data_IF_164087081410
#
_entry.id   IF_164087081410
#
_cell.length_a   1.000
_cell.length_b   1.000
_cell.length_c   1.000
_cell.angle_alpha   90.00
_cell.angle_beta   90.00
_cell.angle_gamma   90.00
#
_symmetry.space_group_name_H-M   'P 1'
#
loop_
_entity.id
_entity.type
_entity.pdbx_description
1 polymer ?
#
# COMPACT_ATOMS: atom_id res chain seq x y z
N UNK A 1 23.02 -6.70 11.68
CA UNK A 1 21.49 -5.93 11.45
C UNK A 1 21.96 -4.64 12.31
N UNK A 2 22.42 -4.66 13.86
CA UNK A 2 22.36 -3.58 14.94
C UNK A 2 23.34 -2.72 13.70
N UNK A 3 24.98 -2.77 13.66
CA UNK A 3 25.81 -2.19 12.53
C UNK A 3 25.24 -1.33 11.80
N UNK A 4 24.51 -1.80 10.76
CA UNK A 4 23.40 -1.49 9.71
C UNK A 4 22.53 -0.66 10.33
N UNK A 5 21.95 -0.80 11.55
CA UNK A 5 20.51 0.23 12.28
C UNK A 5 21.27 1.35 12.53
N UNK A 6 22.62 1.44 12.87
CA UNK A 6 23.48 2.35 13.64
C UNK A 6 24.57 3.37 12.46
N UNK A 7 24.25 2.73 11.84
CA UNK A 7 24.67 3.45 10.55
C UNK A 7 23.74 4.62 9.88
N UNK A 8 22.72 3.85 9.78
CA UNK A 8 21.27 4.58 9.18
C UNK A 8 20.90 5.56 10.07
N UNK A 9 21.33 5.21 11.30
CA UNK A 9 20.83 6.24 12.65
C UNK A 9 21.71 7.35 12.64
N UNK A 10 23.38 7.24 12.29
CA UNK A 10 24.03 8.36 12.19
C UNK A 10 23.44 9.31 11.24
N UNK A 11 23.64 8.40 9.72
CA UNK A 11 23.07 9.22 9.12
C UNK A 11 21.89 10.34 8.93
N UNK A 12 20.96 9.88 9.52
CA UNK A 12 19.76 10.73 9.79
C UNK A 12 19.58 11.70 10.77
N UNK A 13 20.88 12.06 11.76
CA UNK A 13 21.47 12.39 12.31
C UNK A 13 21.63 13.92 11.74
N UNK A 14 22.25 13.64 10.58
CA UNK A 14 22.90 13.98 9.90
C UNK A 14 22.18 14.82 8.64
N UNK A 15 21.11 14.38 8.73
CA UNK A 15 19.96 15.26 7.58
C UNK A 15 19.50 16.49 7.78
N UNK A 16 19.26 17.50 7.51
CA UNK A 16 18.38 18.96 7.93
C UNK A 16 17.23 18.94 7.60
N UNK A 17 16.85 18.17 6.55
CA UNK A 17 15.53 18.41 6.34
C UNK A 17 14.30 17.59 6.83
N UNK A 18 14.61 16.29 7.70
CA UNK A 18 14.02 15.70 8.40
C UNK A 18 13.32 16.31 9.48
N UNK A 19 12.16 16.24 9.89
CA UNK A 19 11.16 16.73 10.59
C UNK A 19 11.66 15.63 12.08
N UNK A 20 11.45 14.82 12.07
CA UNK A 20 11.83 13.46 12.61
C UNK A 20 12.83 12.63 12.23
N UNK A 21 13.58 12.14 13.43
CA UNK A 21 14.63 11.03 12.55
C UNK A 21 14.45 10.28 13.82
N UNK A 22 14.10 10.00 15.42
CA UNK A 22 13.82 8.72 15.75
C UNK A 22 12.92 8.01 14.97
N UNK A 23 13.34 6.80 14.44
CA UNK A 23 12.51 5.82 14.09
C UNK A 23 12.73 4.35 14.85
N UNK A 24 11.99 4.29 15.38
CA UNK A 24 11.44 2.23 15.79
C UNK A 24 12.84 1.73 15.28
N UNK A 25 13.24 0.71 15.69
CA UNK A 25 14.31 -0.01 15.77
C UNK A 25 13.86 -1.07 14.73
N UNK A 26 12.42 -1.45 14.77
CA UNK A 26 11.44 -2.61 14.20
C UNK A 26 11.48 -1.68 12.43
N UNK A 27 11.23 -0.42 12.22
CA UNK A 27 11.13 0.26 11.40
C UNK A 27 12.41 0.16 10.26
N UNK A 28 13.38 0.73 10.99
CA UNK A 28 14.91 0.95 10.12
C UNK A 28 15.27 -0.94 9.96
N UNK A 29 14.89 -1.46 10.49
CA UNK A 29 15.15 -3.37 10.39
C UNK A 29 14.56 -3.71 9.03
N UNK A 30 13.13 -3.39 8.89
CA UNK A 30 12.43 -3.66 8.05
C UNK A 30 12.35 -2.73 7.02
N UNK A 31 13.32 -1.68 6.70
CA UNK A 31 13.51 -1.25 5.79
C UNK A 31 14.89 -1.68 5.34
N UNK A 32 15.26 -1.71 6.05
CA UNK A 32 16.74 -2.63 6.29
C UNK A 32 16.86 -3.42 5.08
N UNK A 33 16.01 -5.04 5.63
CA UNK A 33 15.79 -6.23 5.09
C UNK A 33 14.74 -5.96 3.55
N UNK A 34 13.62 -5.52 3.18
CA UNK A 34 13.17 -4.94 2.38
C UNK A 34 14.51 -4.36 0.91
N UNK A 35 15.23 -3.66 1.31
CA UNK A 35 16.32 -3.56 0.44
C UNK A 35 17.63 -4.07 0.33
N UNK A 36 17.24 -5.55 0.85
CA UNK A 36 18.06 -6.48 0.53
C UNK A 36 19.57 -6.14 1.20
N UNK A 37 19.66 -5.42 2.51
CA UNK A 37 20.64 -5.51 3.28
C UNK A 37 21.59 -3.85 2.71
N UNK A 38 21.09 -3.27 1.93
CA UNK A 38 21.93 -1.89 0.82
C UNK A 38 21.17 -0.90 1.85
N UNK A 39 22.60 -0.19 2.59
CA UNK A 39 22.05 0.67 3.33
C UNK A 39 22.29 2.25 2.59
N UNK A 40 22.63 2.40 1.28
CA UNK A 40 22.40 3.29 0.21
C UNK A 40 20.59 3.00 -0.35
N UNK A 41 20.11 2.18 -0.66
CA UNK A 41 18.53 2.14 -0.83
C UNK A 41 17.82 2.24 0.44
N UNK A 42 18.19 1.99 1.25
CA UNK A 42 17.48 2.16 2.63
C UNK A 42 17.31 3.68 2.88
N UNK A 43 18.28 4.41 2.55
CA UNK A 43 18.60 6.05 3.20
C UNK A 43 17.66 6.60 1.98
N UNK A 44 17.99 6.17 0.85
CA UNK A 44 17.03 6.58 -0.21
C UNK A 44 15.53 6.44 0.16
N UNK A 45 14.60 5.14 0.60
CA UNK A 45 13.53 5.04 0.83
C UNK A 45 13.22 5.79 2.20
N UNK A 46 13.69 6.01 2.87
CA UNK A 46 13.30 6.57 3.75
C UNK A 46 13.23 7.69 3.53
N UNK A 47 14.02 8.46 3.37
CA UNK A 47 13.74 10.20 2.43
C UNK A 47 12.54 9.85 1.87
N UNK A 48 12.26 9.15 0.99
CA UNK A 48 11.36 9.30 0.23
C UNK A 48 10.17 9.01 0.82
N UNK A 49 10.09 7.75 1.99
CA UNK A 49 9.16 7.92 2.65
C UNK A 49 8.48 9.28 3.74
N UNK A 50 9.93 10.18 4.36
CA UNK A 50 9.25 11.36 4.40
C UNK A 50 8.74 12.29 3.97
N UNK A 51 9.56 12.55 2.43
CA UNK A 51 8.68 12.83 1.27
C UNK A 51 7.77 12.96 1.06
N UNK A 52 7.18 11.91 1.07
CA UNK A 52 5.60 11.93 0.42
C UNK A 52 4.44 11.91 1.52
N UNK A 53 4.87 11.99 3.04
CA UNK A 53 4.35 12.46 4.03
C UNK A 53 3.96 14.01 3.53
N UNK A 54 5.02 14.48 3.23
CA UNK A 54 4.98 15.96 2.75
C UNK A 54 4.04 16.36 1.26
N UNK A 55 4.06 16.15 0.98
CA UNK A 55 3.63 16.10 -0.56
C UNK A 55 1.83 15.78 -0.69
N UNK A 56 1.69 14.04 0.21
CA UNK A 56 0.49 13.51 -0.07
C UNK A 56 -0.05 13.68 1.43
N UNK A 57 0.15 14.95 2.43
CA UNK A 57 -0.54 14.54 3.54
C UNK A 57 -1.48 13.87 4.11
N UNK A 58 -2.77 13.78 3.21
CA UNK A 58 -3.64 13.71 3.30
C UNK A 58 -4.37 12.03 3.05
N UNK A 59 -2.97 11.45 2.79
CA UNK A 59 -2.75 9.48 2.49
C UNK A 59 -2.09 9.18 3.80
N UNK A 60 -1.78 10.21 5.01
CA UNK A 60 -1.36 10.04 5.99
C UNK A 60 -2.09 10.30 7.28
N UNK A 61 -3.33 10.79 7.00
CA UNK A 61 -4.01 11.72 8.15
C UNK A 61 -4.41 10.37 9.05
N UNK A 62 -4.11 10.62 10.79
CA UNK A 62 -4.66 9.63 11.23
C UNK A 62 -6.31 9.29 11.67
N UNK A 63 -6.74 8.00 11.20
CA UNK A 63 -7.69 7.49 11.06
C UNK A 63 -8.06 6.24 12.17
N UNK A 64 -9.53 6.49 12.80
CA UNK A 64 -10.15 5.49 13.74
C UNK A 64 -10.62 4.54 13.03
N UNK A 65 -9.90 3.14 12.97
CA UNK A 65 -10.27 2.02 12.17
C UNK A 65 -11.60 1.28 12.00
N UNK A 66 -12.08 1.62 13.34
CA UNK A 66 -13.23 1.29 13.60
C UNK A 66 -14.64 2.55 13.08
N UNK A 67 -14.23 3.21 13.35
CA UNK A 67 -15.39 4.70 13.15
C UNK A 67 -15.23 5.28 12.02
N UNK A 68 -14.27 5.66 11.25
CA UNK A 68 -13.77 6.21 9.97
C UNK A 68 -14.02 5.28 8.13
N UNK A 69 -14.56 4.37 8.72
CA UNK A 69 -14.39 3.21 8.03
C UNK A 69 -15.37 2.32 7.53
N UNK A 70 -16.54 2.61 8.73
CA UNK A 70 -17.69 1.76 9.17
C UNK A 70 -18.44 1.54 7.61
N UNK A 71 -18.70 2.51 7.38
CA UNK A 71 -19.63 2.68 5.43
C UNK A 71 -18.62 1.79 4.19
N UNK A 72 -17.45 1.87 4.30
CA UNK A 72 -16.76 1.10 4.06
C UNK A 72 -16.78 -0.50 3.78
N UNK A 73 -16.70 -0.74 4.93
CA UNK A 73 -16.46 -1.97 4.82
C UNK A 73 -18.12 -3.05 5.05
N UNK A 74 -18.83 -2.34 4.58
CA UNK A 74 -20.36 -2.65 4.12
C UNK A 74 -20.10 -3.10 2.84
N UNK A 75 -19.50 -2.25 1.97
CA UNK A 75 -19.10 -2.50 0.30
C UNK A 75 -17.59 -3.29 -0.46
N UNK A 76 -16.57 -2.98 0.66
CA UNK A 76 -15.19 -2.60 0.02
C UNK A 76 -14.77 -3.58 1.50
N UNK A 77 -14.10 -4.99 1.73
CA UNK A 77 -13.15 -5.49 3.03
C UNK A 77 -11.46 -5.51 2.16
N UNK A 78 -10.98 -5.07 2.27
CA UNK A 78 -9.92 -4.81 1.96
C UNK A 78 -8.91 -5.79 3.23
N UNK A 79 -8.23 -7.06 2.64
CA UNK A 79 -7.92 -7.51 3.94
C UNK A 79 -6.12 -8.14 3.82
N UNK A 80 -5.65 -8.60 4.69
CA UNK A 80 -4.35 -8.87 4.32
C UNK A 80 -4.21 -10.42 4.80
N UNK A 81 -4.00 -11.66 4.54
CA UNK A 81 -3.96 -12.72 4.82
C UNK A 81 -2.92 -12.97 5.73
N UNK A 82 -2.80 -13.52 6.88
CA UNK A 82 -2.18 -13.87 8.14
C UNK A 82 -1.22 -14.53 7.89
N UNK A 83 -0.92 -15.75 6.75
CA UNK A 83 0.37 -16.72 5.97
C UNK A 83 0.74 -15.85 4.69
N UNK A 84 1.42 -16.55 4.79
CA UNK A 84 2.46 -16.11 3.49
C UNK A 84 2.20 -17.49 2.17
N UNK A 85 1.95 -17.00 1.17
CA UNK A 85 1.89 -17.76 0.06
C UNK A 85 3.36 -18.79 -0.06
N UNK A 86 2.96 -20.25 -0.46
CA UNK A 86 4.08 -20.79 -1.06
C UNK A 86 4.99 -20.86 -1.17
N UNK A 87 5.62 -19.54 -2.19
CA UNK A 87 6.24 -18.52 -2.67
C UNK A 87 7.02 -17.46 -1.75
N UNK A 88 6.55 -17.47 -0.28
CA UNK A 88 6.30 -16.69 0.67
C UNK A 88 6.19 -15.14 0.25
N UNK A 89 5.50 -15.13 -0.58
CA UNK A 89 4.64 -13.18 -0.95
C UNK A 89 3.71 -13.14 0.09
N UNK A 90 3.95 -12.32 0.58
CA UNK A 90 2.21 -11.42 1.28
C UNK A 90 1.16 -10.92 0.61
N UNK A 91 -0.28 -12.10 0.79
CA UNK A 91 -1.32 -11.42 -0.10
C UNK A 91 -2.07 -10.93 0.36
N UNK A 92 -2.81 -9.36 -0.25
CA UNK A 92 -3.59 -8.82 -0.17
C UNK A 92 -4.62 -9.13 -0.96
N UNK A 93 -5.69 -9.11 -0.73
CA UNK A 93 -7.20 -9.39 -1.34
C UNK A 93 -8.30 -7.95 -1.02
N UNK A 94 -9.44 -7.86 -1.87
CA UNK A 94 -10.16 -6.54 -1.91
C UNK A 94 -11.55 -7.23 -2.41
N UNK A 95 -12.11 -7.41 -1.57
CA UNK A 95 -13.53 -7.79 -2.20
C UNK A 95 -14.59 -6.76 -2.24
N UNK A 96 -15.05 -6.57 -3.85
CA UNK A 96 -16.28 -5.59 -4.11
C UNK A 96 -17.88 -6.25 -3.74
N UNK A 97 -18.16 -5.49 -2.94
CA UNK A 97 -19.70 -5.77 -2.69
C UNK A 97 -20.19 -4.36 -3.76
N UNK A 98 -21.84 -4.98 -3.79
CA UNK A 98 -22.91 -3.97 -4.38
C UNK A 98 -22.91 -2.76 -3.94
N UNK A 99 -23.25 -1.76 -4.44
CA UNK A 99 -23.88 -0.32 -3.58
C UNK A 99 -22.60 0.88 -3.88
N UNK A 100 -21.53 0.45 -3.78
CA UNK A 100 -19.94 1.21 -4.12
C UNK A 100 -20.43 2.81 -4.82
N UNK A 101 -20.14 3.77 -3.88
CA UNK A 101 -19.69 5.27 -4.24
C UNK A 101 -18.27 5.07 -4.13
N UNK A 102 -17.92 6.34 -5.25
CA UNK A 102 -16.57 7.09 -5.28
C UNK A 102 -15.84 6.67 -4.24
N UNK A 103 -16.80 7.22 -2.44
CA UNK A 103 -15.83 7.70 -1.88
C UNK A 103 -15.40 6.82 -0.80
N UNK A 104 -16.35 5.63 -0.82
CA UNK A 104 -16.04 4.44 -0.37
C UNK A 104 -14.84 3.68 -1.21
N UNK A 105 -14.49 4.07 -2.31
CA UNK A 105 -13.05 3.67 -2.94
C UNK A 105 -12.38 4.54 -2.32
N UNK A 106 -12.25 6.08 -2.24
CA UNK A 106 -11.09 6.76 -1.79
C UNK A 106 -10.65 6.44 -0.34
N UNK A 107 -12.07 6.02 0.23
CA UNK A 107 -11.43 5.32 2.22
C UNK A 107 -11.16 4.35 1.77
N UNK A 108 -11.34 3.28 0.84
CA UNK A 108 -10.91 1.91 1.23
C UNK A 108 -9.41 1.89 0.63
N UNK A 109 -9.05 2.99 -0.09
CA UNK A 109 -7.52 3.39 -0.17
C UNK A 109 -6.84 4.13 1.18
N UNK A 110 -7.50 4.38 1.44
CA UNK A 110 -6.70 5.14 2.83
C UNK A 110 -7.11 4.11 3.78
N UNK A 111 -7.52 3.24 4.06
CA UNK A 111 -7.79 2.04 4.82
C UNK A 111 -6.29 1.09 4.69
N UNK A 112 -6.14 0.95 2.97
CA UNK A 112 -5.05 0.05 2.75
C UNK A 112 -3.97 0.90 3.48
N UNK A 113 -3.59 1.69 3.19
CA UNK A 113 -2.68 2.61 3.78
C UNK A 113 -2.48 2.31 5.37
N UNK A 114 -3.41 2.50 5.78
CA UNK A 114 -3.53 2.24 7.48
C UNK A 114 -2.69 0.58 7.57
N UNK A 115 -3.41 -0.25 7.25
CA UNK A 115 -3.05 -1.60 7.14
C UNK A 115 -1.15 -1.43 6.84
N UNK A 116 -0.82 -0.79 5.25
CA UNK A 116 0.34 -0.67 5.26
C UNK A 116 1.27 0.53 6.24
N UNK A 117 0.87 0.66 6.74
CA UNK A 117 1.68 1.43 7.61
C UNK A 117 2.06 0.49 9.50
N UNK A 118 0.68 -0.46 9.86
CA UNK A 118 1.38 -0.99 10.72
C UNK A 118 1.74 -2.64 9.87
N UNK A 119 1.87 -2.94 9.11
CA UNK A 119 3.00 -3.95 8.44
C UNK A 119 3.90 -3.60 8.39
N UNK A 120 4.31 -2.11 7.96
CA UNK A 120 6.08 -1.61 8.42
C UNK A 120 6.38 -2.28 10.09
N UNK A 121 5.50 -2.28 10.46
CA UNK A 121 6.14 -2.52 12.41
C UNK A 121 6.10 -4.24 12.34
N UNK A 122 5.36 -4.78 12.02
CA UNK A 122 5.69 -6.40 12.06
C UNK A 122 5.59 -7.25 11.11
N UNK A 123 5.95 -6.86 10.02
CA UNK A 123 5.97 -7.76 8.73
C UNK A 123 7.79 -7.06 8.01
N UNK A 124 7.78 -8.12 7.71
CA UNK A 124 9.40 -7.88 6.87
C UNK A 124 9.57 -8.11 5.67
N UNK A 125 8.32 -8.38 4.83
CA UNK A 125 8.10 -8.88 3.99
C UNK A 125 7.27 -7.70 2.73
N UNK A 126 8.35 -7.61 1.80
CA UNK A 126 8.45 -6.70 0.66
C UNK A 126 7.79 -7.07 -0.49
N UNK A 127 7.91 -8.07 -0.37
CA UNK A 127 7.38 -9.04 -2.07
C UNK A 127 5.34 -8.85 -1.64
N UNK A 128 4.63 -8.84 -2.42
CA UNK A 128 3.08 -9.03 -2.39
C UNK A 128 2.71 -9.48 -3.75
N UNK A 129 1.44 -10.20 -3.47
CA UNK A 129 0.14 -10.30 -4.27
C UNK A 129 -0.80 -9.91 -4.30
N UNK A 130 -1.48 -8.83 -5.09
CA UNK A 130 -3.00 -8.18 -5.10
C UNK A 130 -4.10 -8.94 -6.02
N UNK A 131 -5.14 -9.36 -4.91
CA UNK A 131 -6.22 -9.95 -5.59
C UNK A 131 -7.46 -9.39 -5.08
N UNK A 132 -8.11 -8.75 -6.26
CA UNK A 132 -9.42 -8.09 -6.68
C UNK A 132 -10.52 -8.88 -6.94
N UNK A 133 -11.21 -9.41 -5.47
CA UNK A 133 -12.66 -10.20 -6.23
C UNK A 133 -13.78 -8.95 -6.35
N UNK A 134 -13.71 -9.17 -7.55
CA UNK A 134 -15.14 -8.53 -8.54
C UNK A 134 -16.42 -9.36 -8.36
N UNK A 135 -16.40 -10.68 -8.13
CA UNK A 135 -17.66 -11.49 -8.00
C UNK A 135 -19.01 -11.11 -7.81
N UNK A 136 -19.33 -9.96 -6.97
CA UNK A 136 -20.37 -9.42 -6.62
C UNK A 136 -20.58 -8.16 -7.23
N UNK A 137 -19.44 -7.75 -8.02
CA UNK A 137 -19.97 -6.28 -8.96
C UNK A 137 -20.77 -6.47 -10.24
N UNK A 138 -22.00 -5.69 -9.77
CA UNK A 138 -23.01 -6.08 -11.19
C UNK A 138 -22.10 -5.00 -12.07
N UNK A 139 -21.97 -4.00 -12.00
CA UNK A 139 -21.39 -3.68 -13.08
C UNK A 139 -19.84 -2.81 -12.61
N UNK A 140 -18.65 -3.31 -13.39
CA UNK A 140 -17.55 -3.27 -13.19
C UNK A 140 -17.30 -1.62 -14.53
N UNK A 141 -17.78 -1.15 -15.09
CA UNK A 141 -18.04 0.31 -16.03
C UNK A 141 -18.59 1.52 -14.35
N UNK A 142 -19.51 1.18 -13.15
CA UNK A 142 -19.27 1.96 -11.98
C UNK A 142 -18.33 2.70 -11.67
N UNK A 143 -17.72 0.62 -11.23
CA UNK A 143 -16.44 0.81 -10.33
C UNK A 143 -15.55 1.91 -11.07
N UNK A 144 -15.41 1.39 -13.15
CA UNK A 144 -14.54 2.07 -13.44
C UNK A 144 -15.12 4.08 -13.33
N UNK A 145 -16.18 4.52 -13.31
CA UNK A 145 -16.69 5.58 -13.69
C UNK A 145 -16.14 6.59 -11.56
N UNK A 146 -16.56 5.55 -10.82
CA UNK A 146 -16.11 5.97 -9.57
C UNK A 146 -14.29 6.16 -9.21
N UNK A 147 -13.79 5.39 -9.76
CA UNK A 147 -12.31 5.33 -9.61
C UNK A 147 -12.29 6.98 -10.02
N UNK A 148 -11.02 7.50 -8.52
CA UNK A 148 -10.35 8.40 -9.19
C UNK A 148 -8.42 8.31 -9.61
N UNK A 149 -8.55 8.32 -10.53
CA UNK A 149 -7.35 7.77 -11.07
C UNK A 149 -5.87 8.42 -10.69
N UNK A 150 -6.08 9.74 -10.13
CA UNK A 150 -5.00 10.26 -9.07
C UNK A 150 -4.82 9.86 -7.82
N UNK A 151 -6.20 9.62 -7.35
CA UNK A 151 -6.07 9.13 -6.27
C UNK A 151 -5.36 8.18 -5.90
N UNK A 152 -5.39 6.95 -6.53
CA UNK A 152 -4.91 5.83 -7.04
C UNK A 152 -3.46 5.61 -7.78
N UNK A 153 -3.37 6.66 -8.55
CA UNK A 153 -1.75 6.75 -8.79
C UNK A 153 -0.96 7.44 -7.50
N UNK A 154 -1.20 8.11 -6.14
CA UNK A 154 -0.70 8.70 -5.50
C UNK A 154 -0.48 7.56 -4.43
N UNK A 155 -1.70 6.61 -4.13
CA UNK A 155 -2.07 5.38 -3.21
C UNK A 155 -0.59 4.70 -3.74
N UNK A 156 -0.65 4.35 -4.81
CA UNK A 156 0.65 3.30 -5.60
C UNK A 156 1.99 3.76 -5.53
N UNK A 157 2.04 5.40 -5.43
CA UNK A 157 2.94 6.02 -5.35
C UNK A 157 4.07 5.39 -3.99
N UNK A 158 2.84 5.87 -3.00
CA UNK A 158 3.50 5.60 -1.95
C UNK A 158 3.56 3.99 -1.11
N UNK A 159 2.65 3.05 -1.99
CA UNK A 159 2.64 1.92 -1.59
C UNK A 159 4.27 1.29 -1.92
N UNK A 160 4.45 1.47 -3.62
CA UNK A 160 5.41 1.45 -4.18
C UNK A 160 7.13 1.83 -3.85
N UNK A 161 7.11 3.25 -3.55
CA UNK A 161 8.49 4.33 -3.79
C UNK A 161 8.78 4.57 -1.92
N UNK A 162 7.56 4.61 -1.68
CA UNK A 162 7.30 5.09 0.10
C UNK A 162 7.90 3.69 0.85
N UNK A 163 6.96 2.51 0.24
CA UNK A 163 6.88 1.96 1.57
C UNK A 163 7.48 0.70 1.07
N UNK A 164 7.75 1.03 -0.20
CA UNK A 164 8.56 -0.30 -1.73
C UNK A 164 8.07 -1.60 -1.37
N UNK A 165 6.99 -1.74 -1.15
CA UNK A 165 6.28 -2.84 -1.93
C UNK A 165 6.47 -3.23 -2.92
N UNK A 166 6.72 -4.39 -3.89
CA UNK A 166 7.15 -5.42 -4.94
C UNK A 166 5.70 -6.01 -5.09
N UNK A 167 5.40 -6.25 -6.25
CA UNK A 167 3.77 -6.54 -7.00
C UNK A 167 4.69 -7.94 -7.44
N UNK A 168 4.24 -9.12 -7.10
CA UNK A 168 4.62 -10.48 -8.09
C UNK A 168 3.01 -11.12 -8.92
N UNK A 169 2.08 -10.44 -8.14
CA UNK A 169 0.81 -10.44 -9.06
C UNK A 169 -0.30 -9.41 -8.98
N UNK A 170 -1.15 -9.26 -9.89
CA UNK A 170 -2.27 -8.51 -9.47
C UNK A 170 -3.39 -9.24 -10.13
N UNK A 171 -4.13 -10.04 -9.42
CA UNK A 171 -4.97 -10.98 -9.92
C UNK A 171 -6.79 -10.59 -9.48
N UNK A 172 -7.31 -10.68 -10.92
CA UNK A 172 -8.66 -9.95 -10.83
C UNK A 172 -9.36 -11.26 -10.67
N UNK A 173 -10.64 -11.51 -9.94
CA UNK A 173 -11.70 -12.72 -10.16
C UNK A 173 -12.99 -12.00 -10.56
N UNK A 174 -13.18 -12.76 -11.81
CA UNK A 174 -14.43 -11.75 -12.44
C UNK A 174 -14.83 -12.68 -13.70
N UNK A 175 -15.83 -12.41 -14.16
CA UNK A 175 -16.95 -13.31 -15.39
C UNK A 175 -16.46 -12.21 -16.32
N UNK A 176 -16.48 -10.92 -15.75
CA UNK A 176 -17.19 -9.64 -16.78
C UNK A 176 -15.95 -9.20 -17.57
N UNK A 177 -16.60 -9.46 -18.46
CA UNK A 177 -15.56 -8.58 -20.42
C UNK A 177 -15.28 -7.33 -20.01
N UNK A 178 -15.85 -6.34 -19.14
CA UNK A 178 -15.40 -5.08 -19.62
C UNK A 178 -14.31 -5.33 -18.69
N UNK A 179 -13.75 -5.87 -17.97
CA UNK A 179 -12.52 -6.26 -17.01
C UNK A 179 -10.99 -5.48 -18.09
N UNK A 180 -11.25 -5.79 -19.17
CA UNK A 180 -10.34 -5.06 -20.03
C UNK A 180 -9.89 -3.93 -20.42
N UNK A 181 -11.23 -3.00 -19.89
CA UNK A 181 -11.60 -1.19 -19.68
C UNK A 181 -10.87 -0.74 -18.45
N UNK A 182 -10.99 -1.62 -17.52
CA UNK A 182 -10.49 -1.00 -16.34
C UNK A 182 -8.48 -1.68 -16.44
N UNK A 183 -8.59 -2.61 -16.75
CA UNK A 183 -6.56 -3.19 -17.12
C UNK A 183 -6.22 -2.05 -18.12
N UNK A 184 -6.92 -1.29 -19.35
CA UNK A 184 -6.47 -0.65 -20.00
C UNK A 184 -6.64 1.15 -19.07
N UNK A 185 -7.19 0.98 -18.27
CA UNK A 185 -7.01 2.09 -17.38
C UNK A 185 -5.57 2.30 -16.51
N UNK A 186 -5.52 0.93 -16.03
CA UNK A 186 -4.71 0.57 -14.81
C UNK A 186 -3.27 0.81 -15.78
N UNK A 187 -3.38 0.24 -17.22
CA UNK A 187 -2.08 1.17 -18.43
C UNK A 187 -1.89 2.04 -18.03
N UNK A 188 -2.65 2.97 -17.70
CA UNK A 188 -1.84 4.60 -17.36
C UNK A 188 -0.96 5.41 -16.39
N UNK A 189 -1.24 4.13 -15.28
CA UNK A 189 -0.63 4.02 -13.78
C UNK A 189 0.37 3.49 -13.18
N UNK A 190 0.18 2.07 -13.85
CA UNK A 190 1.44 1.38 -13.66
C UNK A 190 2.44 1.09 -14.79
N UNK A 191 3.51 0.81 -13.82
CA UNK A 191 4.62 0.57 -14.98
C UNK A 191 4.77 -0.56 -15.59
N UNK A 192 5.08 -0.89 -17.27
CA UNK A 192 4.92 -2.14 -17.87
C UNK A 192 5.42 -3.34 -17.40
N UNK A 193 6.27 -3.53 -16.38
CA UNK A 193 6.61 -4.51 -15.82
C UNK A 193 4.94 -4.97 -14.58
N UNK A 194 4.82 -4.10 -14.15
CA UNK A 194 3.79 -4.55 -12.96
C UNK A 194 2.69 -4.66 -14.40
N UNK A 195 2.11 -4.25 -14.79
CA UNK A 195 0.95 -4.69 -15.92
C UNK A 195 1.32 -6.28 -16.77
N UNK A 196 2.36 -6.62 -17.40
CA UNK A 196 2.54 -8.10 -17.22
C UNK A 196 2.65 -9.02 -16.56
N UNK A 197 2.12 -8.59 -15.00
CA UNK A 197 2.09 -8.97 -13.89
C UNK A 197 0.30 -9.58 -13.62
N UNK A 198 -0.35 -8.51 -14.23
CA UNK A 198 -1.61 -8.76 -14.01
C UNK A 198 -2.38 -10.35 -14.92
N UNK A 199 -3.18 -10.92 -13.93
CA UNK A 199 -4.11 -12.01 -14.69
C UNK A 199 -5.79 -11.88 -13.85
N UNK A 200 -6.68 -12.28 -15.13
CA UNK A 200 -7.79 -12.40 -15.00
C UNK A 200 -8.14 -13.53 -14.25
N UNK A 201 -8.77 -13.63 -13.81
CA UNK A 201 -9.32 -15.69 -13.16
C UNK A 201 -10.86 -15.48 -13.24
N UNK A 202 -11.63 -16.78 -13.18
CA UNK A 202 -13.23 -16.64 -13.30
C UNK A 202 -14.22 -17.00 -12.01
N UNK A 203 -12.87 -17.95 -11.16
CA UNK A 203 -13.71 -18.11 -9.96
C UNK A 203 -11.82 -18.37 -9.19
N UNK A 204 -12.27 -18.68 -7.77
CA UNK A 204 -10.86 -18.36 -6.82
C UNK A 204 -10.47 -20.04 -6.73
N UNK A 205 -11.18 -20.72 -7.49
CA UNK A 205 -10.36 -22.02 -7.75
C UNK A 205 -9.06 -22.39 -8.38
N UNK A 206 -9.05 -21.47 -9.62
CA UNK A 206 -8.13 -21.15 -10.42
C UNK A 206 -6.80 -20.19 -9.60
N UNK A 207 -6.83 -20.11 -8.56
CA UNK A 207 -5.98 -19.37 -7.90
C UNK A 207 -5.24 -20.22 -6.24
N UNK A 208 -6.00 -21.46 -6.73
CA UNK A 208 -5.49 -22.04 -5.58
C UNK A 208 -4.00 -22.86 -5.30
N UNK A 209 -4.09 -22.98 -6.22
CA UNK A 209 -2.73 -23.76 -6.62
C UNK A 209 -1.34 -22.84 -6.60
N UNK A 210 -1.44 -21.31 -7.21
CA UNK A 210 -0.91 -20.12 -7.35
C UNK A 210 -1.01 -19.56 -6.15
N UNK A 211 -1.12 -19.26 -5.36
CA UNK A 211 -0.83 -18.95 -3.77
C UNK A 211 -0.92 -19.62 -2.30
N UNK A 212 -1.55 -21.15 -2.80
CA UNK A 212 -1.91 -21.92 -1.44
C UNK A 212 -3.29 -21.72 -1.07
N UNK A 213 -4.08 -22.89 -0.99
CA UNK A 213 -5.36 -23.43 -1.01
C UNK A 213 -5.15 -23.02 1.22
N UNK A 214 -4.59 -23.14 1.46
CA UNK A 214 -4.25 -23.18 2.94
C UNK A 214 -4.37 -21.41 3.36
N UNK A 215 -3.76 -21.05 2.60
CA UNK A 215 -4.17 -19.17 3.20
C UNK A 215 -5.29 -18.57 2.99
N UNK A 216 -6.23 -19.62 1.79
CA UNK A 216 -7.28 -18.71 1.16
C UNK A 216 -8.42 -18.90 2.37
N UNK A 217 -9.19 -17.25 1.95
CA UNK A 217 -10.29 -17.32 2.94
C UNK A 217 -11.13 -18.64 2.91
N UNK A 218 -11.78 -19.29 4.16
CA UNK A 218 -13.05 -20.15 4.03
C UNK A 218 -14.01 -20.18 2.80
N UNK A 219 -14.46 -18.57 3.53
CA UNK A 219 -15.35 -18.28 2.52
C UNK A 219 -15.34 -18.14 0.84
N UNK A 220 -13.97 -18.38 0.81
CA UNK A 220 -13.62 -18.26 -1.13
C UNK A 220 -13.13 -19.78 -1.15
N UNK A 221 -13.35 -20.47 -0.33
CA UNK A 221 -13.08 -22.15 -0.65
C UNK A 221 -11.92 -22.62 -0.36
N UNK A 222 -10.94 -21.57 0.65
CA UNK A 222 -9.97 -22.08 0.96
C UNK A 222 -9.96 -22.89 2.32
N UNK A 223 -8.95 -22.99 2.97
CA UNK A 223 -9.15 -23.29 5.08
C UNK A 223 -8.09 -21.93 5.60
N UNK A 224 -8.11 -20.89 5.29
CA UNK A 224 -8.37 -20.23 6.52
C UNK A 224 -9.46 -19.71 7.29
N UNK A 225 -9.41 -18.79 8.33
CA UNK A 225 -10.22 -17.82 8.39
C UNK A 225 -10.73 -16.79 7.55
N UNK A 226 -12.84 -17.38 7.71
CA UNK A 226 -13.32 -16.48 6.56
C UNK A 226 -12.69 -14.79 6.67
N UNK A 227 -13.08 -14.42 5.08
CA UNK A 227 -12.94 -12.61 5.35
C UNK A 227 -13.17 -11.59 6.44
N UNK A 228 -14.43 -12.35 7.11
CA UNK A 228 -14.99 -11.44 8.02
C UNK A 228 -13.72 -11.59 9.69
N UNK A 229 -13.87 -12.70 9.52
CA UNK A 229 -13.11 -13.08 10.88
C UNK A 229 -11.42 -12.30 11.14
N UNK A 230 -10.97 -12.36 9.59
CA UNK A 230 -9.96 -12.03 9.21
C UNK A 230 -9.94 -10.44 9.24
N UNK A 231 -10.92 -9.74 8.53
CA UNK A 231 -11.36 -8.55 8.64
C UNK A 231 -11.06 -7.65 10.09
N UNK A 232 -11.95 -8.59 11.10
CA UNK A 232 -12.12 -8.00 12.35
C UNK A 232 -10.92 -8.07 13.05
N UNK A 233 -10.30 -9.13 12.78
CA UNK A 233 -8.67 -9.46 13.72
C UNK A 233 -8.01 -8.09 13.15
N UNK A 234 -7.79 -7.67 11.96
CA UNK A 234 -7.47 -6.36 11.60
C UNK A 234 -8.10 -5.01 12.11
N UNK A 235 -9.32 -4.87 12.07
CA UNK A 235 -9.65 -3.71 12.91
C UNK A 235 -9.44 -3.78 14.64
N UNK A 236 -9.27 -5.05 15.10
CA UNK A 236 -8.84 -5.01 16.59
C UNK A 236 -7.30 -4.43 16.63
N UNK A 237 -6.65 -4.93 15.53
CA UNK A 237 -4.81 -4.91 15.43
C UNK A 237 -4.82 -3.32 15.32
N UNK A 238 -5.48 -2.89 14.48
CA UNK A 238 -5.30 -1.24 13.96
C UNK A 238 -5.89 -0.55 14.81
N UNK A 239 -6.78 -0.91 15.70
CA UNK A 239 -7.53 0.05 17.02
C UNK A 239 -6.46 -0.25 18.38
N UNK A 240 -5.35 -1.04 18.51
CA UNK A 240 -4.38 -0.84 19.42
C UNK A 240 -4.24 0.40 19.85
N UNK A 241 -3.92 0.82 20.94
CA UNK A 241 -3.83 2.26 21.32
C UNK A 241 -1.94 2.38 21.22
N UNK A 242 -1.43 1.07 21.31
CA UNK A 242 0.23 1.57 20.87
C UNK A 242 0.31 1.60 19.88
N UNK A 243 -0.27 0.94 18.46
CA UNK A 243 -0.54 1.15 17.08
C UNK A 243 -0.91 2.59 16.93
N UNK A 244 -2.27 3.43 17.55
CA UNK A 244 -2.43 4.43 17.57
C UNK A 244 -1.57 5.61 17.25
N UNK A 245 -0.75 5.61 18.66
CA UNK A 245 0.36 5.99 18.84
C UNK A 245 1.12 6.50 18.39
N UNK A 246 2.05 5.17 17.79
CA UNK A 246 2.91 4.76 16.93
C UNK A 246 2.47 5.67 15.04
N UNK A 247 1.57 5.22 15.49
CA UNK A 247 0.91 5.74 13.89
C UNK A 247 0.54 7.66 13.77
N UNK A 248 -0.11 7.99 15.03
CA UNK A 248 0.18 9.70 14.93
C UNK A 248 1.63 9.84 15.27
N UNK A 249 2.46 9.68 15.91
CA UNK A 249 3.66 9.98 15.97
C UNK A 249 4.79 9.90 14.46
N UNK A 250 4.45 8.66 13.60
CA UNK A 250 4.93 8.49 12.25
C UNK A 250 4.16 9.01 11.44
N UNK A 251 3.13 9.53 11.40
CA UNK A 251 2.22 10.83 10.38
C UNK A 251 3.14 11.62 10.41
N UNK A 252 3.51 12.56 11.86
CA UNK A 252 4.30 13.75 11.49
C UNK A 252 5.73 13.58 10.73
N UNK A 253 6.24 12.62 10.92
CA UNK A 253 7.67 12.41 9.78
C UNK A 253 7.51 12.41 9.02
N UNK A 254 7.45 13.96 8.45
CA UNK A 254 7.79 14.77 6.83
C UNK A 254 9.12 15.54 6.92
N UNK A 255 9.08 16.07 5.71
CA UNK A 255 10.26 16.67 5.71
C UNK A 255 9.97 18.40 5.36
N UNK A 256 11.43 18.98 5.73
CA UNK A 256 11.51 20.61 5.54
C UNK A 256 12.09 20.97 3.73
N UNK A 257 11.57 20.83 3.38
CA UNK A 257 11.95 20.81 1.19
C UNK A 257 13.81 21.99 1.49
N UNK A 258 12.98 23.07 2.21
CA UNK A 258 14.15 24.43 2.43
C UNK A 258 15.34 23.57 2.41
N UNK A 259 15.34 22.99 3.74
CA UNK A 259 16.52 22.55 4.40
C UNK A 259 17.23 21.29 3.52
N UNK A 260 16.49 20.65 2.84
CA UNK A 260 17.58 19.78 2.19
C UNK A 260 19.10 19.92 1.29
N UNK A 261 19.80 19.03 1.23
CA UNK A 261 20.95 19.58 1.00
C UNK A 261 21.47 19.13 0.03
N UNK A 262 20.69 18.52 -0.93
CA UNK A 262 20.78 18.27 -2.85
C UNK A 262 19.71 19.13 -3.42
N UNK A 263 19.49 20.34 -3.88
CA UNK A 263 18.50 20.78 -5.31
C UNK A 263 18.07 19.92 -5.78
N UNK A 264 18.07 18.79 -5.97
CA UNK A 264 17.77 17.62 -6.97
C UNK A 264 16.00 17.17 -6.84
N UNK A 265 15.56 17.88 -5.96
CA UNK A 265 14.07 17.42 -4.86
C UNK A 265 13.26 18.18 -6.37
N UNK A 266 13.35 19.21 -7.09
CA UNK A 266 12.56 19.72 -8.40
C UNK A 266 12.01 18.46 -9.19
N UNK A 267 13.01 17.94 -9.66
CA UNK A 267 13.49 16.85 -11.05
C UNK A 267 12.66 15.57 -10.59
N UNK A 268 13.28 15.14 -9.28
CA UNK A 268 12.91 13.58 -8.62
C UNK A 268 11.68 13.50 -8.73
N UNK A 269 10.67 14.79 -7.89
CA UNK A 269 9.55 14.91 -7.81
C UNK A 269 8.22 15.47 -8.66
N UNK A 270 9.18 16.24 -9.82
CA UNK A 270 8.26 16.52 -10.54
C UNK A 270 6.97 15.88 -10.90
N UNK A 271 5.88 16.71 -10.84
CA UNK A 271 4.31 16.16 -11.35
C UNK A 271 3.78 15.35 -10.20
N UNK A 272 4.12 15.54 -8.99
CA UNK A 272 3.56 15.15 -7.47
C UNK A 272 2.88 16.25 -6.87
N UNK A 273 1.59 16.27 -6.42
CA UNK A 273 1.22 16.68 -5.19
C UNK A 273 2.21 17.88 -4.92
N UNK A 274 1.78 19.55 -4.92
CA UNK A 274 2.69 19.94 -3.92
C UNK A 274 4.07 20.23 -5.04
N UNK A 275 4.39 19.87 -5.99
CA UNK A 275 5.54 20.39 -6.51
C UNK A 275 5.13 21.17 -8.16
N UNK A 276 6.42 21.73 -8.76
CA UNK A 276 6.27 22.44 -9.63
C UNK A 276 6.42 21.32 -11.11
N UNK A 277 5.60 21.43 -12.18
CA UNK A 277 6.28 20.77 -13.29
C UNK A 277 6.90 21.84 -14.38
N UNK A 278 8.08 20.84 -14.31
CA UNK A 278 9.14 21.39 -15.17
C UNK A 278 8.66 21.82 -16.26
N UNK A 279 8.62 22.80 -16.72
CA UNK A 279 8.45 22.99 -18.06
C UNK A 279 9.55 22.64 -19.22
N UNK A 280 9.51 22.24 -19.78
CA UNK A 280 10.79 21.92 -21.02
C UNK A 280 10.28 22.94 -21.96
N UNK A 281 11.09 23.98 -22.12
CA UNK A 281 11.20 25.10 -22.91
C UNK A 281 12.23 24.34 -24.45
N UNK A 282 11.78 23.97 -25.26
CA UNK A 282 12.63 23.68 -26.47
C UNK A 282 12.92 25.09 -26.78
#
# INVERSE_FOLDING_TARGET
MEDAIKLVREWLEEQPHFRRKDFSHNLLRANIIISKGSIEVTKQRLDKMCTLRTLMPDHFKCFDAKKDFEDVFKVIKPIILPQLSKDHYRVFTVKVYDGLQAAEITQAMKYTMLISEYMKQCDFVGEYIGIFDLTEVKSIVELITKLNLMDLRNTLTVLFEGHGMRLKGIYFVTTSKVIDTLIGILKQVLKPKIIKRIKVFKKWEEIYDLIGREIIPADFGGYEKTEKEIHDDWIEALSDEGFKKYFQDVSSASTVESCRPNLMFSQEYAGLPGTFRLLNVD
#
